data_IF_806180717336
#
_entry.id   IF_806180717336
#
_cell.length_a   1.000
_cell.length_b   1.000
_cell.length_c   1.000
_cell.angle_alpha   90.00
_cell.angle_beta   90.00
_cell.angle_gamma   90.00
#
_symmetry.space_group_name_H-M   'P 1'
#
loop_
_entity.id
_entity.type
_entity.pdbx_description
1 polymer ?
#
# COMPACT_ATOMS: atom_id res chain seq x y z
N UNK A 1 6.96 30.27 -30.72
CA UNK A 1 5.81 29.16 -30.99
C UNK A 1 5.14 29.82 -29.27
N UNK A 2 3.97 30.25 -29.66
CA UNK A 2 2.78 30.99 -28.69
C UNK A 2 2.49 29.99 -27.99
N UNK A 3 2.33 29.69 -26.85
CA UNK A 3 1.32 28.83 -26.40
C UNK A 3 0.36 29.35 -25.97
N UNK A 4 -0.96 29.00 -26.06
CA UNK A 4 -2.15 30.10 -25.97
C UNK A 4 -2.89 29.76 -24.71
N UNK A 5 -3.36 30.61 -23.90
CA UNK A 5 -3.62 29.79 -22.43
C UNK A 5 -4.57 29.08 -22.52
N UNK A 6 -5.62 29.46 -23.69
CA UNK A 6 -7.03 28.73 -23.61
C UNK A 6 -6.68 26.85 -23.81
N UNK A 7 -5.75 26.97 -25.04
CA UNK A 7 -5.23 25.68 -24.94
C UNK A 7 -4.63 24.61 -23.85
N UNK A 8 -4.15 25.50 -22.83
CA UNK A 8 -4.15 24.67 -21.64
C UNK A 8 -5.08 24.62 -20.55
N UNK A 9 -5.89 24.76 -20.71
CA UNK A 9 -6.87 25.23 -19.88
C UNK A 9 -8.33 24.13 -20.93
N UNK A 10 -8.28 23.91 -21.65
CA UNK A 10 -9.07 22.60 -21.90
C UNK A 10 -8.57 20.99 -22.33
N UNK A 11 -6.97 21.39 -22.21
CA UNK A 11 -6.54 20.11 -22.25
C UNK A 11 -6.59 19.40 -20.42
N UNK A 12 -7.04 19.83 -19.29
CA UNK A 12 -7.33 20.06 -18.30
C UNK A 12 -8.83 19.11 -18.02
N UNK A 13 -9.61 19.40 -18.70
CA UNK A 13 -11.00 19.61 -18.54
C UNK A 13 -11.87 18.42 -19.74
N UNK A 14 -10.86 17.80 -20.02
CA UNK A 14 -11.26 16.26 -21.01
C UNK A 14 -11.18 15.12 -20.16
N UNK A 15 -12.47 14.73 -20.60
CA UNK A 15 -12.69 13.47 -19.69
C UNK A 15 -11.69 12.42 -19.58
N UNK A 16 -11.02 11.62 -18.63
CA UNK A 16 -10.12 10.98 -19.04
C UNK A 16 -10.28 9.70 -19.88
N UNK A 17 -9.61 9.19 -20.49
CA UNK A 17 -9.65 8.15 -21.49
C UNK A 17 -9.55 6.84 -20.94
N UNK A 18 -10.22 6.07 -21.67
CA UNK A 18 -10.01 4.57 -21.47
C UNK A 18 -9.06 3.92 -20.76
N UNK A 19 -7.84 4.34 -21.41
CA UNK A 19 -6.54 3.91 -20.96
C UNK A 19 -6.01 4.48 -20.02
N UNK A 20 -6.13 6.06 -19.67
CA UNK A 20 -5.79 6.86 -18.89
C UNK A 20 -6.61 5.70 -17.13
N UNK A 21 -7.86 5.73 -17.65
CA UNK A 21 -8.70 4.98 -16.50
C UNK A 21 -8.15 3.72 -16.04
N UNK A 22 -7.98 2.51 -16.96
CA UNK A 22 -6.77 1.52 -16.55
C UNK A 22 -5.61 1.50 -15.83
N UNK A 23 -4.65 2.74 -16.24
CA UNK A 23 -4.13 2.99 -16.00
C UNK A 23 -3.78 3.38 -14.03
N UNK A 24 -4.75 4.40 -14.18
CA UNK A 24 -4.79 4.67 -12.63
C UNK A 24 -5.58 3.34 -11.65
N UNK A 25 -6.32 2.69 -12.53
CA UNK A 25 -7.39 1.45 -11.87
C UNK A 25 -6.31 0.76 -11.13
N UNK A 26 -5.18 0.00 -12.21
CA UNK A 26 -3.58 -0.52 -11.60
C UNK A 26 -2.88 -0.33 -11.10
N UNK A 27 -2.44 1.69 -10.93
CA UNK A 27 -1.80 1.92 -9.86
C UNK A 27 -2.22 1.96 -8.66
N UNK A 28 -3.87 2.20 -8.83
CA UNK A 28 -4.98 1.86 -7.39
C UNK A 28 -4.71 0.33 -6.68
N UNK A 29 -4.86 -0.45 -7.64
CA UNK A 29 -4.58 -1.74 -7.33
C UNK A 29 -3.00 -1.76 -6.51
N UNK A 30 -2.07 -1.55 -6.93
CA UNK A 30 -0.71 -1.94 -6.55
C UNK A 30 -0.51 -1.08 -5.25
N UNK A 31 -1.13 -0.05 -4.98
CA UNK A 31 -1.11 0.37 -3.83
C UNK A 31 -1.86 -0.18 -2.76
N UNK A 32 -2.76 -0.87 -2.80
CA UNK A 32 -3.90 -0.75 -2.13
C UNK A 32 -3.57 -2.63 -2.01
N UNK A 33 -2.49 -3.46 -2.70
CA UNK A 33 -1.72 -5.14 -2.39
C UNK A 33 -0.79 -4.73 -1.37
N UNK A 34 0.25 -3.49 -1.26
CA UNK A 34 1.21 -3.05 -0.50
C UNK A 34 0.58 -2.62 0.66
N UNK A 35 -0.32 -1.46 0.81
CA UNK A 35 -1.45 -1.67 2.03
C UNK A 35 -1.68 -2.67 2.50
N UNK A 36 -2.16 -3.75 2.16
CA UNK A 36 -2.42 -5.33 2.34
C UNK A 36 -1.37 -5.62 3.05
N UNK A 37 -0.73 -5.87 2.92
CA UNK A 37 1.20 -6.92 3.58
C UNK A 37 1.31 -5.92 4.27
N UNK A 38 1.55 -4.60 4.75
CA UNK A 38 1.90 -3.95 5.80
C UNK A 38 1.06 -4.41 6.88
N UNK A 39 -0.28 -4.58 6.46
CA UNK A 39 -0.99 -5.10 8.03
C UNK A 39 -0.64 -6.53 8.09
N UNK A 40 -0.41 -7.21 6.95
CA UNK A 40 -0.34 -8.62 7.28
C UNK A 40 1.36 -9.20 8.38
N UNK A 41 2.08 -7.89 7.61
CA UNK A 41 3.73 -8.11 7.95
C UNK A 41 3.56 -7.33 9.65
N UNK A 42 2.64 -6.67 9.93
CA UNK A 42 2.63 -5.88 11.43
C UNK A 42 1.89 -6.89 12.65
N UNK A 43 0.51 -7.78 11.80
CA UNK A 43 0.13 -9.05 12.26
C UNK A 43 1.41 -9.95 12.65
N UNK A 44 2.11 -10.09 12.03
CA UNK A 44 3.36 -11.13 12.09
C UNK A 44 4.18 -10.44 13.30
N UNK A 45 5.00 -9.38 12.93
CA UNK A 45 5.83 -9.22 14.04
C UNK A 45 4.94 -8.82 15.51
N UNK A 46 3.25 -8.59 15.55
CA UNK A 46 2.81 -8.82 16.87
C UNK A 46 2.70 -10.02 17.33
N UNK A 47 2.50 -11.32 16.41
CA UNK A 47 2.60 -11.98 16.81
C UNK A 47 3.91 -13.25 16.94
N UNK A 48 5.07 -12.50 16.81
CA UNK A 48 6.64 -13.20 16.68
C UNK A 48 6.59 -12.35 18.40
N UNK A 49 6.19 -11.20 18.53
CA UNK A 49 6.39 -10.80 20.26
C UNK A 49 5.45 -11.29 20.99
N UNK A 50 4.39 -11.99 20.72
CA UNK A 50 3.61 -12.61 21.79
C UNK A 50 3.92 -13.85 21.97
N UNK A 51 5.00 -14.40 21.44
CA UNK A 51 5.64 -16.18 21.40
C UNK A 51 6.54 -15.46 22.44
N UNK A 52 7.43 -14.18 22.80
CA UNK A 52 8.19 -14.60 23.59
C UNK A 52 7.74 -14.35 24.99
N UNK A 53 8.32 -15.39 26.48
CA UNK A 53 7.37 -15.25 27.37
C UNK A 53 7.52 -13.93 28.01
N UNK A 54 6.92 -13.52 28.74
CA UNK A 54 6.99 -12.54 29.76
C UNK A 54 7.62 -12.99 30.99
N UNK A 55 8.54 -11.65 31.83
CA UNK A 55 9.00 -11.65 32.66
C UNK A 55 10.74 -11.90 32.48
N UNK A 56 10.99 -10.65 31.29
CA UNK A 56 12.41 -10.39 31.45
C UNK A 56 12.76 -9.16 32.48
N UNK A 57 14.45 -8.89 32.35
CA UNK A 57 14.99 -7.92 32.83
C UNK A 57 13.79 -6.42 33.39
N UNK A 58 12.73 -6.48 32.47
CA UNK A 58 12.54 -5.00 32.26
C UNK A 58 10.92 -5.33 32.38
N UNK A 59 10.08 -4.29 33.31
CA UNK A 59 8.93 -4.23 33.63
C UNK A 59 7.97 -3.94 32.31
N UNK A 60 6.99 -4.37 32.28
CA UNK A 60 6.26 -4.20 31.28
C UNK A 60 5.61 -2.41 31.35
N UNK A 61 5.18 -1.85 30.71
CA UNK A 61 4.58 -0.06 30.54
C UNK A 61 3.66 -0.16 29.29
N UNK A 62 2.65 0.42 29.62
CA UNK A 62 1.75 1.32 28.93
C UNK A 62 2.32 1.54 27.91
N UNK A 63 2.90 2.66 28.44
CA UNK A 63 3.53 3.66 27.20
C UNK A 63 4.52 2.65 26.32
N UNK A 64 5.41 1.67 26.82
CA UNK A 64 6.05 1.13 25.67
C UNK A 64 5.47 0.23 24.90
N UNK A 65 4.48 -0.12 25.39
CA UNK A 65 3.37 -1.23 24.79
C UNK A 65 3.41 0.06 23.22
N UNK A 66 2.59 1.38 23.72
CA UNK A 66 2.21 2.25 22.73
C UNK A 66 2.98 2.68 21.67
N UNK A 67 4.66 2.63 22.53
CA UNK A 67 5.41 3.34 21.25
C UNK A 67 5.81 2.21 20.50
N UNK A 68 5.87 1.01 21.20
CA UNK A 68 6.26 -0.14 20.40
C UNK A 68 5.33 -0.42 19.17
N UNK A 69 3.60 -0.08 19.88
CA UNK A 69 2.79 -0.47 18.46
C UNK A 69 2.71 0.72 17.37
N UNK A 70 2.93 1.93 17.28
CA UNK A 70 3.40 2.61 16.54
C UNK A 70 5.05 2.37 15.89
N UNK A 71 5.87 1.93 16.34
CA UNK A 71 7.06 1.42 15.41
C UNK A 71 7.12 0.36 14.66
N UNK A 72 6.40 -0.58 14.92
CA UNK A 72 5.57 -1.79 14.52
C UNK A 72 5.14 -1.76 13.24
N UNK A 73 3.65 -0.21 13.41
CA UNK A 73 3.18 0.00 12.11
C UNK A 73 3.76 0.14 10.74
N UNK A 74 4.76 1.45 11.58
CA UNK A 74 5.82 2.58 10.59
C UNK A 74 7.01 1.17 9.76
N UNK A 75 7.14 0.31 10.60
CA UNK A 75 8.38 -0.97 9.90
C UNK A 75 7.66 -1.66 9.23
N UNK A 76 6.17 -2.06 9.42
CA UNK A 76 5.75 -2.67 8.52
C UNK A 76 5.64 -2.48 7.04
N UNK A 77 5.01 -0.55 7.28
CA UNK A 77 4.87 -0.31 6.33
C UNK A 77 6.01 0.07 5.40
N UNK A 78 7.27 0.66 5.91
CA UNK A 78 8.34 0.68 5.32
C UNK A 78 8.92 -0.86 4.56
N UNK A 79 8.23 -2.02 5.18
CA UNK A 79 8.83 -2.93 5.05
C UNK A 79 8.00 -3.49 3.67
N UNK A 80 6.60 -3.24 3.25
CA UNK A 80 5.73 -3.89 1.91
C UNK A 80 5.71 -3.00 1.36
N UNK A 81 6.36 -1.30 1.81
CA UNK A 81 6.93 -0.14 0.56
C UNK A 81 7.96 -0.41 -0.75
N UNK A 82 9.28 -1.37 0.24
CA UNK A 82 9.92 -2.28 -0.47
C UNK A 82 9.73 -3.20 -0.81
N UNK A 83 10.74 -4.19 -1.00
CA UNK A 83 10.68 -5.51 -1.55
C UNK A 83 9.57 -6.14 -1.12
N UNK A 84 9.25 -5.96 0.45
CA UNK A 84 8.23 -6.55 1.17
C UNK A 84 8.44 -8.12 1.67
N UNK A 85 7.62 -8.99 1.42
CA UNK A 85 7.51 -10.48 1.79
C UNK A 85 7.42 -10.99 0.37
N UNK A 86 6.47 -10.48 -0.36
CA UNK A 86 6.43 -11.12 -1.84
C UNK A 86 4.48 -10.89 -2.15
N UNK A 87 3.65 -10.93 -1.08
CA UNK A 87 2.65 -11.22 -0.74
C UNK A 87 1.50 -10.17 -2.16
N UNK A 88 2.33 -8.58 -1.37
CA UNK A 88 1.62 -7.83 -2.48
C UNK A 88 1.49 -8.03 -3.59
N UNK A 89 2.62 -8.29 -4.08
CA UNK A 89 2.97 -8.41 -5.50
C UNK A 89 2.28 -9.69 -6.30
N UNK A 90 1.93 -10.95 -5.63
CA UNK A 90 1.19 -11.92 -6.11
C UNK A 90 -0.20 -11.77 -6.04
N UNK A 91 -0.86 -11.03 -5.19
CA UNK A 91 -1.97 -10.25 -5.64
C UNK A 91 -2.49 -9.76 -6.34
N UNK A 92 -1.51 -8.69 -6.58
CA UNK A 92 -1.25 -7.68 -7.92
C UNK A 92 -1.16 -8.39 -9.06
N UNK A 93 -0.20 -9.35 -9.12
CA UNK A 93 -0.72 -10.28 -10.59
C UNK A 93 -1.63 -10.81 -11.04
N UNK A 94 -2.38 -11.50 -8.87
CA UNK A 94 -3.76 -12.19 -9.35
C UNK A 94 -5.08 -11.45 -10.15
N UNK A 95 -4.80 -10.34 -9.57
CA UNK A 95 -6.08 -9.44 -9.81
C UNK A 95 -5.68 -8.72 -10.97
N UNK A 96 -4.69 -8.11 -11.79
CA UNK A 96 -4.25 -7.28 -12.57
C UNK A 96 -5.07 -7.82 -13.67
N UNK A 97 -5.03 -8.75 -13.74
CA UNK A 97 -5.37 -9.77 -15.40
C UNK A 97 -7.06 -9.21 -15.29
N UNK A 98 -7.92 -9.26 -13.88
CA UNK A 98 -9.22 -8.56 -14.26
C UNK A 98 -9.70 -7.50 -14.43
N UNK A 99 -8.45 -5.91 -13.96
CA UNK A 99 -8.52 -4.83 -14.52
C UNK A 99 -8.19 -4.82 -16.07
N UNK A 100 -7.36 -5.57 -16.41
CA UNK A 100 -6.47 -5.38 -17.91
C UNK A 100 -7.91 -6.16 -18.69
N UNK A 101 -8.69 -6.80 -18.03
CA UNK A 101 -9.60 -7.69 -19.15
C UNK A 101 -11.23 -7.07 -19.16
N UNK A 102 -11.51 -5.88 -18.08
CA UNK A 102 -12.57 -4.95 -17.80
C UNK A 102 -12.42 -4.04 -18.96
N UNK A 103 -13.76 -4.34 -19.74
CA UNK A 103 -14.41 -3.65 -20.88
C UNK A 103 -15.05 -2.46 -20.34
N UNK A 104 -14.08 -1.10 -20.25
CA UNK A 104 -14.75 0.47 -20.52
C UNK A 104 -16.01 0.44 -21.18
N UNK A 105 -17.23 0.37 -20.71
CA UNK A 105 -18.07 0.54 -21.64
C UNK A 105 -17.96 2.92 -21.75
#
# INVERSE_FOLDING_TARGET
MKIDPRTVLSHSLSPSTPQEKKAKDLERLRETCQEFESILVMEMYKSMRKAVPEGGLFEKSIAKDTYQEMFDMEVARQTASGSGIGIAEAMYRQMADQIENKKYE
#
